data_IF_499705906685
#
_entry.id   IF_499705906685
#
_cell.length_a   1.000
_cell.length_b   1.000
_cell.length_c   1.000
_cell.angle_alpha   90.00
_cell.angle_beta   90.00
_cell.angle_gamma   90.00
#
_symmetry.space_group_name_H-M   'P 1'
#
loop_
_entity.id
_entity.type
_entity.pdbx_description
1 polymer ?
#
# COMPACT_ATOMS: atom_id res chain seq x y z
N UNK A 1 -18.11 9.61 0.06
CA UNK A 1 -16.55 9.45 -0.04
C UNK A 1 -17.13 8.87 -1.61
N UNK A 2 -15.67 9.58 -2.16
CA UNK A 2 -15.77 9.34 -3.65
C UNK A 2 -15.09 8.27 -4.00
N UNK A 3 -15.72 7.36 -4.38
CA UNK A 3 -15.65 5.96 -4.91
C UNK A 3 -14.55 5.89 -6.17
N UNK A 4 -14.81 6.79 -6.86
CA UNK A 4 -13.53 6.82 -8.00
C UNK A 4 -12.26 7.56 -7.54
N UNK A 5 -11.97 8.14 -6.62
CA UNK A 5 -11.01 8.95 -6.15
C UNK A 5 -10.45 7.16 -4.91
N UNK A 6 -11.27 7.15 -4.05
CA UNK A 6 -10.91 6.05 -3.36
C UNK A 6 -10.36 4.41 -4.05
N UNK A 7 -10.85 4.38 -5.24
CA UNK A 7 -10.23 3.62 -6.49
C UNK A 7 -8.60 3.92 -6.74
N UNK A 8 -8.56 5.69 -7.39
CA UNK A 8 -7.44 5.21 -7.81
C UNK A 8 -6.32 5.32 -6.60
N UNK A 9 -6.83 6.17 -5.82
CA UNK A 9 -5.69 5.56 -4.11
C UNK A 9 -5.17 4.26 -3.91
N UNK A 10 -6.32 3.57 -4.47
CA UNK A 10 -6.05 2.10 -4.27
C UNK A 10 -5.07 1.36 -5.06
N UNK A 11 -5.32 2.01 -6.45
CA UNK A 11 -3.88 1.40 -7.70
C UNK A 11 -2.62 1.88 -6.93
N UNK A 12 -2.65 3.21 -6.58
CA UNK A 12 -1.07 3.87 -6.39
C UNK A 12 -0.72 3.16 -4.74
N UNK A 13 -1.58 2.50 -3.89
CA UNK A 13 -1.13 2.19 -3.06
C UNK A 13 -0.55 0.42 -3.43
N UNK A 14 -1.26 -0.16 -4.80
CA UNK A 14 -0.58 -1.18 -5.07
C UNK A 14 0.70 -1.14 -5.92
N UNK A 15 0.80 0.38 -6.77
CA UNK A 15 1.97 0.45 -7.56
C UNK A 15 3.22 1.10 -6.45
N UNK A 16 3.03 1.31 -5.55
CA UNK A 16 3.88 1.71 -4.05
C UNK A 16 4.40 0.76 -3.77
N UNK A 17 3.25 -0.05 -3.49
CA UNK A 17 3.89 -1.78 -2.66
C UNK A 17 4.84 -2.67 -3.67
N UNK A 18 4.64 -2.43 -4.82
CA UNK A 18 4.82 -3.27 -6.23
C UNK A 18 6.98 -2.34 -6.29
N UNK A 19 6.71 -0.96 -5.63
CA UNK A 19 7.94 -0.13 -6.24
C UNK A 19 8.73 -0.69 -5.07
N UNK A 20 8.45 -1.16 -3.69
CA UNK A 20 9.46 -1.13 -2.27
C UNK A 20 9.51 -2.45 -2.43
N UNK A 21 9.12 -3.44 -3.18
CA UNK A 21 8.87 -4.88 -3.09
C UNK A 21 10.38 -5.01 -3.85
N UNK A 22 10.20 -3.95 -5.18
CA UNK A 22 11.38 -4.25 -5.97
C UNK A 22 12.68 -3.37 -5.16
N UNK A 23 12.55 -2.69 -4.54
CA UNK A 23 13.90 -2.16 -3.80
C UNK A 23 14.50 -3.09 -3.30
N UNK A 24 14.17 -3.86 -1.93
CA UNK A 24 14.09 -4.62 -1.42
C UNK A 24 14.85 -5.95 -2.11
N UNK A 25 16.24 -5.69 -2.47
CA UNK A 25 17.22 -6.66 -3.08
C UNK A 25 17.73 -7.63 -1.98
N UNK A 26 18.42 -8.45 -2.79
CA UNK A 26 18.96 -9.32 -1.43
C UNK A 26 20.51 -8.18 -0.85
N UNK A 27 20.92 -7.61 -1.59
CA UNK A 27 22.37 -6.70 -1.00
C UNK A 27 21.64 -5.33 -0.44
N UNK A 28 20.32 -4.92 -0.48
CA UNK A 28 20.04 -3.87 0.60
C UNK A 28 20.67 -4.09 1.94
N UNK A 29 20.71 -3.30 3.07
CA UNK A 29 21.52 -3.01 4.05
C UNK A 29 20.25 -3.54 4.95
N UNK A 30 20.78 -4.36 6.24
CA UNK A 30 19.07 -4.71 6.68
C UNK A 30 17.89 -3.74 7.16
N UNK A 31 18.65 -2.16 7.58
CA UNK A 31 18.47 -1.40 8.25
C UNK A 31 17.04 -1.04 7.05
N UNK A 32 17.72 -1.02 5.84
CA UNK A 32 16.98 -0.60 4.41
C UNK A 32 15.96 -1.99 4.27
N UNK A 33 16.21 -3.12 4.58
CA UNK A 33 15.17 -3.92 4.14
C UNK A 33 13.91 -4.02 5.65
N UNK A 34 14.36 -4.18 6.84
CA UNK A 34 13.46 -3.23 7.79
C UNK A 34 12.21 -2.29 7.30
N UNK A 35 13.08 -0.88 7.13
CA UNK A 35 12.08 0.04 6.56
C UNK A 35 11.78 -0.32 5.15
N UNK A 36 11.50 -1.05 4.31
CA UNK A 36 10.61 -1.41 3.23
C UNK A 36 9.37 -2.01 3.67
N UNK A 37 10.17 -3.48 4.52
CA UNK A 37 8.92 -4.23 5.39
C UNK A 37 7.95 -3.54 6.06
N UNK A 38 8.27 -2.60 6.68
CA UNK A 38 7.63 -1.64 7.72
C UNK A 38 6.70 -0.99 6.95
N UNK A 39 7.29 -0.11 5.44
CA UNK A 39 6.43 0.83 4.71
C UNK A 39 5.03 -0.27 4.19
N UNK A 40 5.98 -1.60 3.75
CA UNK A 40 4.59 -2.32 3.16
C UNK A 40 3.48 -2.70 4.15
N UNK A 41 4.12 -2.64 5.19
CA UNK A 41 2.90 -3.35 6.49
C UNK A 41 2.02 -2.06 6.47
N UNK A 42 2.30 -0.37 6.55
CA UNK A 42 1.61 0.53 6.66
C UNK A 42 0.93 0.34 5.51
N UNK A 43 1.31 0.41 3.64
CA UNK A 43 0.29 0.52 2.82
C UNK A 43 -0.59 -1.00 2.65
N UNK A 44 -0.31 -2.08 3.10
CA UNK A 44 -1.42 -3.07 3.38
C UNK A 44 -2.88 -2.26 4.60
N UNK A 45 -2.41 -2.07 5.56
CA UNK A 45 -3.28 -1.13 6.62
C UNK A 45 -4.14 -0.19 5.65
N UNK A 46 -3.41 0.49 5.00
CA UNK A 46 -4.22 1.83 3.93
C UNK A 46 -5.27 1.21 3.34
N UNK A 47 -4.48 0.21 2.16
CA UNK A 47 -5.04 -0.58 1.32
C UNK A 47 -6.50 -1.03 2.01
N UNK A 48 -6.73 -1.89 3.29
CA UNK A 48 -7.57 -2.42 4.09
C UNK A 48 -8.82 -1.68 4.61
N UNK A 49 -8.26 -0.47 4.98
CA UNK A 49 -9.00 0.49 5.48
C UNK A 49 -9.93 1.41 4.24
N UNK A 50 -9.27 1.47 3.06
CA UNK A 50 -10.33 2.10 1.77
C UNK A 50 -10.99 1.02 0.81
N UNK A 51 -10.60 0.06 1.21
CA UNK A 51 -11.53 -1.75 1.06
C UNK A 51 -12.55 -1.57 1.91
N UNK A 52 -12.63 -1.86 3.25
CA UNK A 52 -13.61 -1.45 3.95
C UNK A 52 -14.54 -0.16 4.09
N UNK A 53 -13.95 1.24 3.74
CA UNK A 53 -14.51 2.16 3.57
C UNK A 53 -15.30 2.30 2.51
N UNK A 54 -15.08 1.61 1.16
CA UNK A 54 -15.99 1.54 0.02
C UNK A 54 -16.98 0.81 0.15
N UNK A 55 -16.35 -0.85 0.76
CA UNK A 55 -17.37 -1.89 1.17
C UNK A 55 -19.02 -0.86 2.13
N UNK A 56 -18.83 -0.28 2.66
CA UNK A 56 -19.47 0.79 3.62
C UNK A 56 -20.16 1.80 3.11
N UNK A 57 -19.49 1.96 2.32
CA UNK A 57 -20.29 3.97 1.58
C UNK A 57 -20.19 3.81 0.43
N UNK A 58 -20.14 2.80 -0.28
CA UNK A 58 -20.26 2.87 -2.07
C UNK A 58 -21.35 1.93 -2.27
N UNK A 59 -22.72 1.51 -1.30
CA UNK A 59 -23.96 1.67 -1.53
C UNK A 59 -24.63 2.52 -2.30
#
# INVERSE_FOLDING_TARGET
MDILEAKKNLKKLHEDKEKIESLNHLNAPIAFKFECDKRIRQIDGNIETIKQNIKRYGR
#
